data_IF_371313574426
#
_entry.id   IF_371313574426
#
_cell.length_a   1.000
_cell.length_b   1.000
_cell.length_c   1.000
_cell.angle_alpha   90.00
_cell.angle_beta   90.00
_cell.angle_gamma   90.00
#
_symmetry.space_group_name_H-M   'P 1'
#
loop_
_entity.id
_entity.type
_entity.pdbx_description
1 polymer ?
#
# COMPACT_ATOMS: atom_id res chain seq x y z
N UNK A 1 -19.03 12.40 5.74
CA UNK A 1 -18.51 11.24 6.29
C UNK A 1 -18.82 10.71 7.11
N UNK A 2 -20.25 10.57 8.07
CA UNK A 2 -20.55 9.15 9.18
C UNK A 2 -20.55 7.62 8.29
N UNK A 3 -21.36 8.19 6.69
CA UNK A 3 -21.50 6.82 6.55
C UNK A 3 -19.91 6.21 6.20
N UNK A 4 -18.62 6.91 6.54
CA UNK A 4 -17.71 5.98 5.64
C UNK A 4 -16.88 5.56 6.77
N UNK A 5 -17.90 5.53 8.52
CA UNK A 5 -17.07 5.42 9.52
C UNK A 5 -16.67 3.62 9.62
N UNK A 6 -17.49 3.40 9.07
CA UNK A 6 -17.27 1.52 8.51
C UNK A 6 -16.13 0.93 8.09
N UNK A 7 -15.89 2.19 7.28
CA UNK A 7 -14.92 1.95 6.16
C UNK A 7 -13.09 2.56 7.10
N UNK A 8 -13.43 3.42 7.99
CA UNK A 8 -12.45 3.78 8.71
C UNK A 8 -11.95 3.32 9.68
N UNK A 9 -13.33 2.50 10.62
CA UNK A 9 -12.81 1.41 11.68
C UNK A 9 -11.80 -0.11 11.20
N UNK A 10 -11.97 -0.34 9.61
CA UNK A 10 -11.37 -1.09 9.37
C UNK A 10 -9.71 -1.10 9.15
N UNK A 11 -9.58 0.30 9.17
CA UNK A 11 -8.23 1.05 8.64
C UNK A 11 -7.26 0.42 9.73
N UNK A 12 -6.07 0.53 9.49
CA UNK A 12 -5.00 0.30 10.58
C UNK A 12 -5.01 1.46 11.69
N UNK A 13 -5.24 3.02 11.06
CA UNK A 13 -5.12 3.89 11.61
C UNK A 13 -6.23 4.33 13.08
N UNK A 14 -7.18 3.75 12.49
CA UNK A 14 -8.11 3.58 13.65
C UNK A 14 -8.43 2.45 14.34
N UNK A 15 -7.72 1.50 14.59
CA UNK A 15 -7.81 0.11 15.11
C UNK A 15 -7.70 0.54 16.45
N UNK A 16 -8.80 -0.15 17.05
CA UNK A 16 -9.15 -0.45 18.43
C UNK A 16 -9.94 1.13 18.80
N UNK A 17 -10.46 1.95 17.98
CA UNK A 17 -11.37 3.01 18.63
C UNK A 17 -12.58 2.90 18.34
N UNK A 18 -13.91 3.55 19.06
CA UNK A 18 -15.62 3.21 18.77
C UNK A 18 -15.65 4.12 17.54
N UNK A 19 -16.82 3.74 16.75
CA UNK A 19 -17.56 4.70 15.47
C UNK A 19 -17.61 5.79 16.92
N UNK A 20 -18.46 5.93 17.39
CA UNK A 20 -18.85 7.50 18.04
C UNK A 20 -17.46 8.15 18.17
N UNK A 21 -16.63 7.39 18.70
CA UNK A 21 -15.54 8.03 18.84
C UNK A 21 -14.72 8.42 17.72
N UNK A 22 -14.55 7.85 16.95
CA UNK A 22 -14.08 8.48 15.25
C UNK A 22 -14.61 9.04 14.51
N UNK A 23 -16.20 9.43 14.45
CA UNK A 23 -17.09 10.67 14.58
C UNK A 23 -16.45 12.25 14.68
N UNK A 24 -16.25 11.38 16.36
CA UNK A 24 -15.99 13.05 16.87
C UNK A 24 -14.32 13.60 16.57
N UNK A 25 -13.57 12.38 16.25
CA UNK A 25 -12.03 12.53 16.17
C UNK A 25 -12.19 13.07 14.89
N UNK A 26 -13.10 12.79 13.66
CA UNK A 26 -12.93 13.52 12.26
C UNK A 26 -12.45 15.01 12.39
N UNK A 27 -13.24 15.85 13.04
CA UNK A 27 -13.30 16.99 13.45
C UNK A 27 -12.35 17.35 13.92
N UNK A 28 -11.30 17.16 14.61
CA UNK A 28 -10.12 17.17 15.33
C UNK A 28 -8.82 16.63 14.92
N UNK A 29 -9.09 15.83 13.96
CA UNK A 29 -8.04 15.63 12.98
C UNK A 29 -8.58 16.97 12.01
N UNK A 30 -9.07 16.91 11.66
CA UNK A 30 -9.10 18.21 10.17
C UNK A 30 -9.45 17.46 9.43
N UNK A 31 -10.76 16.44 9.46
CA UNK A 31 -10.98 15.86 7.97
C UNK A 31 -11.65 15.63 7.06
N UNK A 32 -11.05 15.92 5.90
CA UNK A 32 -12.14 16.59 4.49
C UNK A 32 -12.15 15.47 3.86
N UNK A 33 -13.41 15.13 3.04
CA UNK A 33 -13.79 13.95 2.07
C UNK A 33 -14.03 14.44 0.85
N UNK A 34 -12.91 14.34 0.07
CA UNK A 34 -13.25 14.78 -1.52
C UNK A 34 -13.54 13.75 -2.69
N UNK A 35 -14.36 13.70 -3.45
CA UNK A 35 -14.73 12.74 -4.32
C UNK A 35 -13.61 13.15 -5.20
N UNK A 36 -13.44 12.19 -6.30
CA UNK A 36 -12.74 12.27 -7.41
C UNK A 36 -13.29 11.08 -8.64
N UNK A 37 -13.48 11.84 -9.89
CA UNK A 37 -13.87 11.28 -11.03
C UNK A 37 -12.87 10.51 -11.55
N UNK A 38 -13.62 9.57 -11.54
CA UNK A 38 -12.34 8.59 -12.77
C UNK A 38 -11.32 9.49 -13.63
N UNK A 39 -10.19 8.82 -13.58
CA UNK A 39 -9.15 10.03 -14.26
C UNK A 39 -8.76 11.02 -14.15
N UNK A 40 -9.69 11.55 -12.59
CA UNK A 40 -8.55 12.61 -11.82
C UNK A 40 -7.68 12.25 -10.94
N UNK A 41 -6.96 13.28 -10.75
CA UNK A 41 -5.37 13.40 -9.96
C UNK A 41 -5.62 13.85 -8.54
N UNK A 42 -5.79 12.74 -7.94
CA UNK A 42 -5.93 12.87 -6.26
C UNK A 42 -4.10 13.82 -5.53
N UNK A 43 -3.44 13.19 -6.48
CA UNK A 43 -2.04 13.96 -6.29
C UNK A 43 -1.37 13.74 -7.51
N UNK A 44 -0.44 15.10 -7.44
CA UNK A 44 0.75 15.43 -8.41
C UNK A 44 1.68 15.36 -7.94
N UNK A 45 2.67 14.53 -9.09
CA UNK A 45 3.95 14.86 -9.05
C UNK A 45 4.25 16.22 -8.83
N UNK A 46 5.44 16.67 -7.68
CA UNK A 46 5.87 18.26 -7.69
C UNK A 46 5.13 19.01 -6.79
N UNK A 47 3.96 18.26 -6.54
CA UNK A 47 3.46 19.22 -5.35
C UNK A 47 3.60 18.91 -3.86
N UNK A 48 3.50 19.76 -2.84
CA UNK A 48 3.73 19.12 -1.09
C UNK A 48 2.68 18.69 -0.97
N UNK A 49 2.84 18.08 0.33
CA UNK A 49 1.61 17.59 0.68
C UNK A 49 1.80 17.93 2.32
N UNK A 50 0.89 17.73 3.08
CA UNK A 50 0.62 17.69 4.13
C UNK A 50 -0.04 17.37 4.94
N UNK A 51 -1.20 16.31 4.33
CA UNK A 51 -2.17 15.48 4.50
C UNK A 51 -1.72 13.95 4.70
N UNK A 52 -1.91 13.58 5.77
CA UNK A 52 -2.48 11.93 5.62
C UNK A 52 -3.75 11.17 4.64
N UNK A 53 -3.45 10.64 3.81
CA UNK A 53 -4.90 10.35 2.92
C UNK A 53 -5.15 8.97 3.38
N UNK A 54 -6.47 8.38 2.92
CA UNK A 54 -6.87 7.03 3.42
C UNK A 54 -8.65 7.25 2.10
N UNK A 55 -8.23 5.98 1.43
CA UNK A 55 -9.04 6.01 0.35
C UNK A 55 -10.17 4.85 1.02
N UNK A 56 -11.33 5.90 1.00
CA UNK A 56 -13.08 5.53 1.33
C UNK A 56 -13.70 4.44 0.80
N UNK A 57 -13.49 4.68 -0.63
CA UNK A 57 -14.31 4.20 -1.67
C UNK A 57 -13.68 4.27 -3.30
N UNK A 58 -13.75 3.18 -4.22
CA UNK A 58 -13.28 3.50 -5.41
C UNK A 58 -11.58 2.92 -5.29
N UNK A 59 -10.70 2.72 -6.36
CA UNK A 59 -9.97 2.18 -6.48
C UNK A 59 -8.62 3.33 -7.03
N UNK A 60 -7.58 3.44 -6.64
CA UNK A 60 -6.15 4.32 -7.14
C UNK A 60 -5.28 3.96 -7.93
N UNK A 61 -4.59 4.62 -8.45
CA UNK A 61 -2.95 3.76 -9.06
C UNK A 61 -2.16 4.82 -8.66
N UNK A 62 -0.66 4.59 -8.30
CA UNK A 62 0.24 5.29 -8.00
C UNK A 62 0.74 5.18 -9.40
N UNK A 63 1.58 6.41 -10.18
CA UNK A 63 1.78 6.35 -11.63
C UNK A 63 2.88 7.31 -11.42
N UNK A 64 4.15 6.91 -12.48
CA UNK A 64 4.75 8.02 -13.12
C UNK A 64 5.11 7.88 -14.04
N UNK A 65 5.51 8.85 -14.89
CA UNK A 65 5.87 9.01 -16.33
C UNK A 65 6.89 9.81 -16.59
N UNK A 66 7.76 8.68 -17.34
CA UNK A 66 9.63 9.17 -17.66
C UNK A 66 9.76 10.56 -18.39
N UNK A 67 10.85 10.65 -18.62
CA UNK A 67 10.80 12.25 -19.70
C UNK A 67 10.44 11.99 -20.97
N UNK A 68 10.13 10.78 -21.57
CA UNK A 68 10.04 10.44 -23.14
C UNK A 68 8.09 10.18 -22.71
N UNK A 69 7.68 10.53 -22.07
CA UNK A 69 5.88 10.28 -20.99
C UNK A 69 5.63 8.95 -21.77
N UNK A 70 6.85 7.67 -21.17
CA UNK A 70 6.06 6.26 -20.72
C UNK A 70 5.84 6.12 -19.10
N UNK A 71 4.12 5.60 -19.39
CA UNK A 71 3.84 5.67 -18.14
C UNK A 71 3.86 4.01 -17.44
N UNK A 72 4.48 4.43 -16.08
CA UNK A 72 4.98 2.94 -15.34
C UNK A 72 3.82 3.19 -14.08
N UNK A 73 3.14 2.36 -14.13
CA UNK A 73 2.18 2.00 -12.65
C UNK A 73 2.95 1.67 -11.77
N UNK A 74 2.91 2.03 -10.99
CA UNK A 74 4.16 1.39 -9.38
C UNK A 74 3.24 1.19 -8.33
N UNK A 75 2.36 1.26 -8.66
CA UNK A 75 1.16 0.63 -7.53
C UNK A 75 0.02 0.96 -7.49
N UNK A 76 -0.84 0.16 -6.79
CA UNK A 76 -2.30 0.49 -6.27
C UNK A 76 -2.58 1.04 -4.87
N UNK A 77 -4.02 1.76 -5.00
CA UNK A 77 -4.17 1.76 -3.00
C UNK A 77 -5.85 1.55 -3.07
N UNK A 78 -6.13 0.28 -2.44
CA UNK A 78 -7.27 0.01 -1.86
C UNK A 78 -8.36 0.77 -0.87
N UNK A 79 -9.58 0.19 -0.80
CA UNK A 79 -9.70 0.84 0.24
C UNK A 79 -9.79 0.82 1.48
N UNK A 80 -9.63 1.46 2.42
CA UNK A 80 -8.80 1.67 3.70
C UNK A 80 -7.36 1.68 3.85
N UNK A 81 -7.14 1.55 2.75
CA UNK A 81 -5.28 2.25 2.89
C UNK A 81 -4.96 3.26 2.98
N UNK A 82 -3.69 3.62 4.07
CA UNK A 82 -3.26 4.70 4.10
C UNK A 82 -2.34 4.75 2.67
N UNK A 83 -2.23 6.73 2.50
CA UNK A 83 -0.94 6.67 1.66
C UNK A 83 -1.19 8.58 1.43
N UNK A 84 0.60 8.40 1.24
CA UNK A 84 1.30 10.13 1.02
C UNK A 84 1.45 10.06 2.58
N UNK A 85 1.95 9.07 3.41
CA UNK A 85 2.55 9.65 4.73
C UNK A 85 3.83 9.64 4.28
N UNK A 86 4.49 9.61 3.47
CA UNK A 86 6.20 9.76 3.06
C UNK A 86 6.59 10.58 2.99
N UNK A 87 5.29 11.73 2.29
CA UNK A 87 5.71 13.16 1.87
C UNK A 87 5.06 14.08 2.70
N UNK A 88 4.62 13.68 3.94
CA UNK A 88 4.15 14.64 5.10
C UNK A 88 4.88 15.59 6.28
N UNK A 89 6.45 15.50 5.79
CA UNK A 89 7.06 15.46 6.71
C UNK A 89 8.09 17.25 6.26
N UNK A 90 8.12 17.97 6.88
CA UNK A 90 8.27 19.28 6.19
C UNK A 90 9.13 19.50 5.32
N UNK A 91 10.29 18.59 5.75
CA UNK A 91 11.79 18.41 4.76
C UNK A 91 11.75 17.35 3.86
N UNK A 92 10.75 16.41 3.58
CA UNK A 92 10.28 15.79 2.70
C UNK A 92 10.59 15.66 1.53
N UNK A 93 10.31 17.14 0.76
CA UNK A 93 10.40 17.79 -0.36
C UNK A 93 9.12 17.69 -1.30
N UNK A 94 8.69 17.10 -2.59
CA UNK A 94 7.45 17.32 -3.63
C UNK A 94 6.99 15.77 -3.96
N UNK A 95 6.06 15.71 -4.00
CA UNK A 95 5.75 14.22 -4.13
C UNK A 95 6.69 13.70 -5.54
N UNK A 96 7.42 12.25 -5.90
CA UNK A 96 7.91 11.64 -6.52
C UNK A 96 7.02 11.25 -7.41
N UNK A 97 5.56 10.61 -7.59
CA UNK A 97 4.84 10.15 -8.19
C UNK A 97 3.14 10.88 -8.38
N UNK A 98 2.48 10.41 -9.11
CA UNK A 98 1.27 11.03 -9.33
C UNK A 98 0.19 9.75 -8.39
N UNK A 99 -1.01 10.55 -8.21
CA UNK A 99 -2.10 9.31 -7.46
C UNK A 99 -3.66 9.43 -8.74
N UNK A 100 -4.09 9.02 -9.15
CA UNK A 100 -4.91 9.26 -10.07
C UNK A 100 -6.04 7.81 -10.07
N UNK A 101 -7.58 8.66 -9.86
CA UNK A 101 -8.71 7.88 -9.78
C UNK A 101 -8.61 7.15 -10.77
N UNK A 102 -8.88 5.49 -10.97
CA UNK A 102 -8.84 4.62 -11.94
C UNK A 102 -10.81 4.11 -11.92
N UNK A 103 -11.25 4.30 -11.09
CA UNK A 103 -13.11 4.56 -10.72
C UNK A 103 -13.37 5.91 -10.02
N UNK A 104 -14.45 5.92 -10.08
CA UNK A 104 -14.90 6.86 -9.07
C UNK A 104 -14.82 6.44 -7.62
N UNK A 105 -14.28 7.60 -6.98
CA UNK A 105 -13.36 7.37 -5.37
C UNK A 105 -13.76 8.49 -4.58
N UNK A 106 -14.02 8.39 -3.65
CA UNK A 106 -13.39 9.23 -2.51
C UNK A 106 -12.43 8.92 -1.11
N UNK A 107 -11.82 10.05 -0.94
CA UNK A 107 -10.45 10.27 -0.28
C UNK A 107 -10.75 11.22 0.77
N UNK A 108 -10.34 10.46 2.15
CA UNK A 108 -10.38 11.59 3.19
C UNK A 108 -8.81 11.77 3.36
N UNK A 109 -8.71 13.04 3.84
CA UNK A 109 -7.56 14.12 3.86
C UNK A 109 -7.24 14.00 5.64
N UNK A 110 -6.62 14.07 6.20
CA UNK A 110 -6.49 14.28 7.83
C UNK A 110 -4.91 14.96 7.88
N UNK A 111 -4.83 16.37 8.38
CA UNK A 111 -4.07 17.00 8.61
C UNK A 111 -3.51 16.48 9.49
N UNK A 112 -2.06 16.71 8.66
CA UNK A 112 -0.78 15.96 10.00
C UNK A 112 -0.18 16.01 10.99
N UNK A 113 -0.48 17.58 10.79
CA UNK A 113 0.03 18.64 12.33
C UNK A 113 -1.24 18.50 13.33
N UNK A 114 -2.31 18.21 13.45
CA UNK A 114 -3.33 17.58 13.44
C UNK A 114 -3.65 16.43 14.19
N UNK A 115 -3.34 15.53 13.34
CA UNK A 115 -2.50 13.82 13.57
C UNK A 115 -2.02 13.63 14.80
N UNK A 116 -0.55 14.06 14.37
CA UNK A 116 0.67 14.33 15.40
C UNK A 116 0.44 15.04 16.76
N UNK A 117 -0.33 16.11 16.80
CA UNK A 117 -0.25 16.99 18.03
C UNK A 117 -1.46 16.68 19.22
N UNK A 118 -1.15 16.80 20.28
CA UNK A 118 -2.14 16.26 21.44
C UNK A 118 -2.89 16.81 21.42
N UNK A 119 -4.33 16.81 21.53
CA UNK A 119 -5.30 17.75 21.35
C UNK A 119 -5.46 18.27 22.92
N UNK A 120 -5.85 19.82 23.00
CA UNK A 120 -6.06 20.11 24.43
C UNK A 120 -7.02 19.28 25.47
N UNK A 121 -7.65 18.38 25.30
CA UNK A 121 -8.62 17.52 25.77
C UNK A 121 -7.51 16.16 26.19
N UNK A 122 -6.28 16.21 26.15
CA UNK A 122 -5.67 15.15 26.28
C UNK A 122 -6.39 13.76 26.05
N UNK A 123 -7.10 13.69 24.75
CA UNK A 123 -8.07 11.89 24.88
C UNK A 123 -7.37 11.10 24.25
N UNK A 124 -7.46 9.68 25.01
CA UNK A 124 -6.83 8.72 24.69
C UNK A 124 -6.84 7.95 23.41
N UNK A 125 -7.52 8.64 22.59
CA UNK A 125 -7.80 7.94 21.40
C UNK A 125 -7.02 8.69 20.35
N UNK A 126 -6.81 10.21 20.70
CA UNK A 126 -5.61 10.57 19.51
C UNK A 126 -4.43 9.92 19.77
N UNK A 127 -3.95 9.52 21.51
CA UNK A 127 -2.79 8.06 21.61
C UNK A 127 -2.53 7.47 20.67
N UNK A 128 -4.30 6.73 20.76
CA UNK A 128 -4.19 5.36 20.04
C UNK A 128 -3.64 5.64 18.39
N UNK A 129 -4.65 7.06 17.55
CA UNK A 129 -4.46 7.05 16.42
C UNK A 129 -2.57 7.67 16.28
N UNK A 130 -2.07 7.80 16.97
CA UNK A 130 -0.74 8.10 16.55
C UNK A 130 0.43 6.86 16.92
N UNK A 131 -0.22 6.47 17.86
CA UNK A 131 0.50 4.53 17.45
C UNK A 131 0.35 4.22 16.49
N UNK A 132 -1.08 3.60 16.16
CA UNK A 132 -1.57 2.94 14.94
C UNK A 132 -0.89 3.13 13.72
N UNK A 133 -0.51 5.08 13.43
CA UNK A 133 -0.01 5.96 12.22
C UNK A 133 1.81 5.40 12.56
N UNK A 134 2.42 5.40 13.68
CA UNK A 134 3.08 4.40 13.78
C UNK A 134 3.40 3.33 13.01
N UNK A 135 2.58 2.30 13.82
CA UNK A 135 2.64 0.76 13.44
C UNK A 135 2.49 0.68 11.97
N UNK A 136 1.28 1.34 11.62
CA UNK A 136 1.30 1.50 9.85
C UNK A 136 2.54 1.85 9.59
N UNK A 137 3.53 2.71 9.52
CA UNK A 137 4.41 3.46 8.72
C UNK A 137 5.34 1.81 8.63
N UNK A 138 5.30 1.32 10.46
CA UNK A 138 6.46 0.42 10.62
C UNK A 138 6.39 -0.95 9.81
N UNK A 139 5.04 -1.35 9.28
CA UNK A 139 5.01 -2.51 8.76
C UNK A 139 5.33 -2.09 6.97
N UNK A 140 4.42 -1.14 6.61
CA UNK A 140 4.88 -0.23 5.43
C UNK A 140 6.65 -0.31 5.16
N UNK A 141 7.26 -0.02 6.34
CA UNK A 141 8.88 0.07 6.13
C UNK A 141 9.35 -1.07 5.63
N UNK A 142 8.81 -2.15 6.64
CA UNK A 142 9.21 -3.54 6.74
C UNK A 142 9.01 -4.01 5.24
N UNK A 143 7.75 -3.92 4.64
CA UNK A 143 7.27 -4.56 3.81
C UNK A 143 8.31 -3.85 2.60
N UNK A 144 8.81 -2.55 2.32
CA UNK A 144 9.57 -1.79 1.80
C UNK A 144 11.25 -2.79 1.52
N UNK A 145 11.88 -2.83 2.81
CA UNK A 145 13.08 -3.83 2.96
C UNK A 145 12.75 -4.98 2.62
N UNK A 146 11.74 -6.24 2.80
CA UNK A 146 11.43 -7.41 2.18
C UNK A 146 11.87 -7.25 0.27
N UNK A 147 10.86 -6.34 0.33
CA UNK A 147 10.97 -5.87 -1.23
C UNK A 147 12.38 -5.94 -1.77
N UNK A 148 13.18 -4.86 -1.33
CA UNK A 148 14.45 -4.55 -1.55
C UNK A 148 15.52 -5.80 -1.55
N UNK A 149 15.57 -6.94 -0.69
CA UNK A 149 16.10 -8.05 -0.58
C UNK A 149 15.49 -9.07 -1.66
N UNK A 150 14.30 -9.28 -2.56
CA UNK A 150 13.98 -9.58 -3.40
C UNK A 150 14.61 -9.53 -4.34
N UNK A 151 14.80 -8.08 -4.87
CA UNK A 151 15.21 -6.95 -5.79
C UNK A 151 16.63 -6.83 -6.07
N UNK A 152 17.03 -6.96 -4.75
CA UNK A 152 18.76 -7.42 -4.84
C UNK A 152 19.11 -8.79 -5.44
N UNK A 153 18.72 -9.61 -5.58
CA UNK A 153 19.26 -10.70 -5.89
C UNK A 153 19.13 -11.07 -7.53
N UNK A 154 20.40 -11.38 -8.22
CA UNK A 154 20.82 -10.82 -9.17
C UNK A 154 20.41 -11.78 -10.37
N UNK A 155 19.25 -12.88 -10.07
CA UNK A 155 18.89 -14.13 -11.43
C UNK A 155 17.38 -14.29 -10.64
N UNK A 156 16.11 -14.17 -11.70
CA UNK A 156 15.29 -14.55 -11.73
C UNK A 156 14.97 -15.53 -11.00
N UNK A 157 15.44 -16.60 -10.59
CA UNK A 157 15.37 -17.84 -9.97
C UNK A 157 15.02 -17.65 -8.48
N UNK A 158 16.62 -16.60 -7.93
CA UNK A 158 16.95 -16.14 -6.68
C UNK A 158 15.91 -15.51 -6.19
N UNK A 159 15.06 -14.30 -6.73
CA UNK A 159 14.24 -13.65 -6.74
C UNK A 159 12.86 -14.71 -6.59
N UNK A 160 12.49 -15.69 -7.32
CA UNK A 160 11.29 -16.41 -6.97
C UNK A 160 11.38 -17.25 -5.46
N UNK A 161 12.90 -17.98 -5.80
CA UNK A 161 13.12 -18.46 -4.58
C UNK A 161 12.82 -17.86 -3.05
N UNK A 162 13.73 -16.57 -3.16
CA UNK A 162 13.20 -15.90 -1.97
C UNK A 162 12.18 -15.15 -1.46
N UNK A 163 11.33 -14.88 -2.72
CA UNK A 163 9.74 -14.23 -2.45
C UNK A 163 9.07 -15.74 -1.81
N UNK A 164 9.30 -16.78 -2.46
CA UNK A 164 8.44 -17.66 -2.63
C UNK A 164 8.33 -18.25 -1.34
N UNK A 165 9.60 -18.50 -0.67
CA UNK A 165 10.03 -18.89 0.72
C UNK A 165 9.59 -17.94 2.31
N UNK A 166 9.50 -16.72 1.65
CA UNK A 166 9.15 -15.53 2.34
C UNK A 166 7.71 -15.95 2.62
N UNK A 167 6.79 -16.17 1.75
CA UNK A 167 5.51 -16.29 1.38
C UNK A 167 5.35 -17.54 2.36
N UNK A 168 5.79 -18.42 1.90
CA UNK A 168 5.43 -20.00 2.55
C UNK A 168 5.82 -19.45 4.26
N UNK A 169 6.43 -19.38 4.99
CA UNK A 169 6.29 -18.75 6.06
C UNK A 169 5.74 -17.92 7.07
N UNK A 170 4.98 -16.67 5.90
CA UNK A 170 3.82 -16.24 6.14
C UNK A 170 2.74 -16.39 6.65
N UNK A 171 2.45 -17.53 5.55
CA UNK A 171 1.08 -18.63 5.35
C UNK A 171 1.47 -20.10 6.44
N UNK A 172 2.50 -19.67 7.05
CA UNK A 172 3.18 -21.39 7.70
C UNK A 172 2.71 -22.28 6.98
N UNK A 173 2.82 -22.36 5.62
CA UNK A 173 2.42 -23.53 4.68
C UNK A 173 3.42 -24.03 3.93
N UNK A 174 3.90 -25.12 3.15
CA UNK A 174 4.43 -25.25 2.47
C UNK A 174 3.46 -24.88 0.73
N UNK A 175 2.43 -25.17 1.08
CA UNK A 175 1.26 -24.94 0.30
C UNK A 175 0.75 -23.49 0.03
N UNK A 176 1.25 -22.46 -0.72
CA UNK A 176 0.51 -20.90 -0.49
C UNK A 176 -0.17 -20.76 -1.86
N UNK A 177 -0.94 -19.85 -0.86
CA UNK A 177 -2.10 -19.12 -2.82
C UNK A 177 -1.14 -17.37 -2.64
N UNK A 178 -0.73 -17.37 -4.11
CA UNK A 178 -0.15 -15.52 -4.08
C UNK A 178 -1.04 -14.28 -4.24
N UNK A 179 -1.44 -13.66 -3.74
CA UNK A 179 -2.50 -12.48 -4.90
C UNK A 179 -2.17 -11.88 -5.92
N UNK A 180 -0.99 -12.68 -5.99
CA UNK A 180 -0.58 -12.09 -7.67
C UNK A 180 -0.98 -13.11 -8.79
N UNK A 181 -1.25 -12.46 -10.02
CA UNK A 181 -1.52 -13.13 -11.36
C UNK A 181 -0.34 -13.26 -11.96
N UNK A 182 0.12 -13.74 -13.07
CA UNK A 182 1.76 -14.20 -13.58
C UNK A 182 1.81 -12.26 -13.70
N UNK A 183 1.66 -11.69 -14.77
CA UNK A 183 1.80 -10.34 -15.04
C UNK A 183 2.71 -9.96 -13.88
N UNK A 184 1.32 -9.11 -12.74
CA UNK A 184 1.67 -8.87 -11.43
C UNK A 184 2.62 -9.29 -10.71
N UNK A 185 3.04 -10.82 -10.72
CA UNK A 185 4.22 -11.38 -10.10
C UNK A 185 5.07 -11.00 -10.65
N UNK A 186 5.13 -10.82 -12.15
CA UNK A 186 6.82 -10.43 -12.72
C UNK A 186 7.07 -9.20 -12.59
N UNK A 187 6.12 -8.12 -12.34
CA UNK A 187 6.14 -6.65 -12.35
C UNK A 187 6.37 -6.38 -11.07
N UNK A 188 6.13 -7.37 -9.96
CA UNK A 188 6.58 -7.42 -8.17
C UNK A 188 7.60 -7.86 -8.54
N UNK A 189 8.12 -8.66 -9.19
CA UNK A 189 9.72 -8.60 -8.85
C UNK A 189 10.85 -8.10 -9.50
N UNK A 190 9.92 -7.19 -10.44
CA UNK A 190 11.06 -6.59 -11.64
C UNK A 190 11.94 -7.31 -12.48
N UNK A 191 10.93 -8.39 -13.52
CA UNK A 191 11.62 -9.39 -14.25
C UNK A 191 10.76 -9.63 -15.56
N UNK A 192 11.64 -10.19 -16.35
CA UNK A 192 10.28 -10.52 -17.75
C UNK A 192 9.34 -11.52 -17.53
N UNK A 193 8.22 -11.31 -17.77
CA UNK A 193 6.85 -12.64 -17.68
C UNK A 193 7.24 -13.73 -18.15
N UNK A 194 7.92 -13.99 -19.61
CA UNK A 194 8.25 -14.84 -19.97
C UNK A 194 9.39 -15.68 -19.67
N UNK A 195 10.82 -14.58 -18.97
CA UNK A 195 11.75 -15.47 -18.25
C UNK A 195 11.11 -16.17 -16.80
N UNK A 196 9.81 -15.44 -16.21
CA UNK A 196 10.27 -15.91 -14.95
C UNK A 196 9.23 -17.01 -15.01
N UNK A 197 8.40 -17.23 -16.07
CA UNK A 197 7.60 -18.64 -16.90
C UNK A 197 8.22 -19.73 -16.85
N UNK A 198 9.47 -19.15 -17.86
CA UNK A 198 10.27 -20.27 -18.13
C UNK A 198 11.49 -20.90 -17.14
N UNK A 199 11.72 -19.78 -16.41
CA UNK A 199 12.30 -20.44 -14.27
C UNK A 199 11.36 -20.95 -13.82
N UNK A 200 10.16 -20.91 -13.45
CA UNK A 200 9.14 -21.47 -12.94
C UNK A 200 9.24 -22.64 -13.40
N UNK A 201 8.75 -23.53 -14.76
CA UNK A 201 8.77 -24.20 -15.41
C UNK A 201 9.75 -25.41 -14.85
N UNK A 202 11.62 -24.84 -15.38
CA UNK A 202 12.26 -25.58 -14.37
C UNK A 202 12.52 -25.91 -13.06
N UNK A 203 12.22 -25.18 -12.57
CA UNK A 203 12.26 -25.35 -10.69
C UNK A 203 11.00 -26.41 -10.73
N UNK A 204 10.25 -26.40 -11.47
CA UNK A 204 8.49 -28.09 -10.88
C UNK A 204 9.93 -28.94 -11.56
N UNK A 205 10.58 -28.60 -13.22
CA UNK A 205 11.07 -30.22 -13.40
C UNK A 205 12.24 -30.89 -12.56
N UNK A 206 13.00 -29.53 -12.17
CA UNK A 206 13.52 -30.20 -11.12
C UNK A 206 12.95 -30.11 -9.17
N UNK A 207 12.10 -30.30 -9.16
CA UNK A 207 11.25 -31.43 -8.08
C UNK A 207 10.81 -29.71 -6.72
N UNK A 208 11.35 -28.46 -7.12
CA UNK A 208 11.52 -27.90 -6.34
C UNK A 208 10.24 -27.48 -5.96
N UNK A 209 9.04 -27.41 -6.43
CA UNK A 209 7.97 -26.96 -6.43
C UNK A 209 6.81 -27.27 -7.89
N UNK A 210 5.24 -27.32 -7.27
CA UNK A 210 4.60 -27.01 -8.33
C UNK A 210 3.43 -25.99 -8.20
N UNK A 211 3.39 -26.01 -9.17
CA UNK A 211 2.34 -24.88 -9.58
C UNK A 211 0.77 -25.01 -10.13
N UNK A 212 -0.24 -24.45 -9.95
CA UNK A 212 -1.11 -24.05 -10.92
C UNK A 212 -1.60 -22.47 -10.36
N UNK A 213 -1.97 -21.84 -11.64
CA UNK A 213 -2.36 -20.33 -11.33
C UNK A 213 -1.40 -19.35 -10.76
N UNK A 214 -1.71 -19.01 -9.69
CA UNK A 214 -0.92 -18.72 -8.68
C UNK A 214 -0.93 -19.39 -7.03
N UNK A 215 -1.78 -20.55 -7.56
CA UNK A 215 -0.95 -21.76 -5.97
C UNK A 215 0.24 -22.50 -6.45
N UNK A 216 1.10 -22.49 -5.67
CA UNK A 216 2.42 -23.04 -5.42
C UNK A 216 1.86 -23.76 -4.09
N UNK A 217 3.64 -25.15 -4.23
CA UNK A 217 3.46 -26.19 -3.44
C UNK A 217 5.07 -26.26 -3.22
N UNK A 218 5.75 -25.84 -2.02
CA UNK A 218 7.18 -26.00 -2.24
C UNK A 218 7.82 -27.61 -1.61
N UNK A 219 8.80 -28.04 -1.95
CA UNK A 219 9.31 -29.03 -1.81
C UNK A 219 10.93 -28.92 -1.10
#
# INVERSE_FOLDING_TARGET
MKEFVPVLKRTKLFSGVGDDDISTMLSCLGARLLPYKKGEYVLRQGEHLSDILVLAEGRLHIQRDDYWGNRSILGHIGVGEIFGEAYVAPESGTLLNDVIAVEDSSVFFFDVKRVISTCSSACRFHTMVVQNLFFAISEKNRGLVQKLDYMSRRTTREKLLSYLSEEAKKQNSASITLPFNRQQLADYLSVDRSAMSNELCKMRDEGLLEFEKNRFRLF
#
